data_IF_605414087464
#
_entry.id   IF_605414087464
#
_cell.length_a   1.000
_cell.length_b   1.000
_cell.length_c   1.000
_cell.angle_alpha   90.00
_cell.angle_beta   90.00
_cell.angle_gamma   90.00
#
_symmetry.space_group_name_H-M   'P 1'
#
loop_
_entity.id
_entity.type
_entity.pdbx_description
1 polymer ?
#
# COMPACT_ATOMS: atom_id res chain seq x y z
N UNK A 1 18.55 -13.36 -85.27
CA UNK A 1 16.91 -13.36 -85.57
C UNK A 1 16.03 -12.66 -84.22
N UNK A 2 16.17 -11.51 -84.15
CA UNK A 2 15.02 -10.20 -84.72
C UNK A 2 13.73 -10.61 -83.94
N UNK A 3 12.95 -9.71 -82.98
CA UNK A 3 12.48 -8.84 -83.15
C UNK A 3 12.20 -8.78 -81.66
N UNK A 4 12.07 -7.46 -81.44
CA UNK A 4 11.37 -5.78 -81.08
C UNK A 4 9.94 -6.30 -80.08
N UNK A 5 9.57 -5.53 -79.63
CA UNK A 5 9.61 -4.11 -78.97
C UNK A 5 8.53 -3.70 -77.78
N UNK A 6 8.57 -3.14 -77.19
CA UNK A 6 8.00 -1.87 -77.06
C UNK A 6 6.32 -2.36 -76.19
N UNK A 7 6.40 -1.48 -74.90
CA UNK A 7 5.50 -0.86 -75.26
C UNK A 7 4.70 -0.89 -73.37
N UNK A 8 4.43 -0.10 -72.80
CA UNK A 8 3.98 1.43 -72.15
C UNK A 8 3.88 1.26 -70.65
N UNK A 9 4.46 2.46 -70.41
CA UNK A 9 3.90 2.84 -69.25
C UNK A 9 2.43 3.00 -68.59
N UNK A 10 2.19 2.33 -67.84
CA UNK A 10 1.03 3.20 -66.68
C UNK A 10 1.24 3.46 -65.49
N UNK A 11 1.91 4.11 -64.84
CA UNK A 11 2.06 5.07 -63.61
C UNK A 11 0.81 5.04 -62.74
N UNK A 12 0.44 4.42 -62.01
CA UNK A 12 -0.35 4.62 -60.96
C UNK A 12 -0.46 5.00 -59.85
N UNK A 13 0.95 5.80 -59.51
CA UNK A 13 1.04 6.20 -57.98
C UNK A 13 -0.01 6.83 -57.22
N UNK A 14 -0.43 5.92 -56.31
CA UNK A 14 -1.52 5.62 -55.27
C UNK A 14 -0.73 5.77 -54.16
N UNK A 15 -0.30 6.88 -53.85
CA UNK A 15 -0.07 7.82 -52.48
C UNK A 15 -1.22 7.78 -51.50
N UNK A 16 -1.56 6.16 -50.78
CA UNK A 16 -2.69 6.40 -49.95
C UNK A 16 -2.04 6.95 -48.43
N UNK A 17 -1.93 8.39 -47.88
CA UNK A 17 -1.86 8.89 -47.17
C UNK A 17 -2.26 8.25 -45.81
N UNK A 18 -1.45 6.53 -45.46
CA UNK A 18 -2.18 6.70 -44.17
C UNK A 18 -1.17 7.31 -42.75
N UNK A 19 -2.68 8.53 -42.15
CA UNK A 19 -2.77 8.84 -41.36
C UNK A 19 -2.42 8.23 -40.28
N UNK A 20 -1.45 8.21 -39.27
CA UNK A 20 -1.43 7.69 -37.52
C UNK A 20 -2.50 8.15 -36.44
N UNK A 21 -3.80 7.32 -37.56
CA UNK A 21 -4.50 7.42 -35.92
C UNK A 21 -4.51 6.89 -34.77
N UNK A 22 -3.86 5.99 -34.62
CA UNK A 22 -3.82 4.53 -33.79
C UNK A 22 -2.67 5.32 -32.63
N UNK A 23 -2.34 6.08 -31.91
CA UNK A 23 -2.13 6.44 -31.23
C UNK A 23 -2.36 6.94 -29.84
N UNK A 24 -3.90 7.52 -30.14
CA UNK A 24 -4.43 8.26 -29.40
C UNK A 24 -5.54 7.12 -28.56
N UNK A 25 -5.83 6.51 -29.34
CA UNK A 25 -6.68 5.50 -28.98
C UNK A 25 -5.90 4.60 -28.22
N UNK A 26 -5.18 3.71 -28.03
CA UNK A 26 -4.19 3.00 -27.77
C UNK A 26 -4.03 3.69 -25.95
N UNK A 27 -3.85 4.88 -25.85
CA UNK A 27 -2.90 5.66 -24.65
C UNK A 27 -4.13 6.26 -24.27
N UNK A 28 -5.40 6.43 -24.76
CA UNK A 28 -7.05 6.51 -23.56
C UNK A 28 -7.44 4.96 -23.19
N UNK A 29 -7.15 4.00 -23.90
CA UNK A 29 -7.87 2.79 -23.18
C UNK A 29 -6.71 2.02 -22.18
N UNK A 30 -5.60 2.47 -22.28
CA UNK A 30 -4.59 2.51 -21.51
C UNK A 30 -5.19 2.88 -20.18
N UNK A 31 -5.21 3.96 -20.30
CA UNK A 31 -5.26 5.46 -19.17
C UNK A 31 -6.53 5.16 -18.63
N UNK A 32 -7.93 4.70 -19.13
CA UNK A 32 -9.21 3.98 -18.81
C UNK A 32 -9.12 2.66 -17.97
N UNK A 33 -7.91 1.46 -18.27
CA UNK A 33 -8.11 0.35 -17.72
C UNK A 33 -7.21 0.57 -16.58
N UNK A 34 -6.24 1.84 -16.61
CA UNK A 34 -5.57 1.97 -15.04
C UNK A 34 -6.41 2.98 -14.46
N UNK A 35 -7.37 3.25 -14.85
CA UNK A 35 -8.28 4.29 -13.79
C UNK A 35 -9.49 3.13 -13.53
N UNK A 36 -9.80 2.05 -14.03
CA UNK A 36 -10.86 0.70 -13.58
C UNK A 36 -9.78 0.17 -12.62
N UNK A 37 -8.54 -0.04 -12.48
CA UNK A 37 -8.02 -0.61 -11.76
C UNK A 37 -7.75 -0.11 -10.42
N UNK A 38 -7.51 1.70 -10.11
CA UNK A 38 -7.46 1.80 -9.40
C UNK A 38 -8.96 2.14 -8.41
N UNK A 39 -9.99 1.93 -9.78
CA UNK A 39 -11.24 1.90 -8.84
C UNK A 39 -11.49 0.49 -7.90
N UNK A 40 -11.34 -0.51 -8.59
CA UNK A 40 -11.54 -1.74 -8.12
C UNK A 40 -10.61 -1.90 -6.84
N UNK A 41 -9.07 -1.51 -6.99
CA UNK A 41 -7.93 -1.48 -5.40
C UNK A 41 -8.67 -0.42 -4.57
N UNK A 42 -9.65 0.49 -4.77
CA UNK A 42 -10.40 1.31 -4.00
C UNK A 42 -11.66 0.56 -3.32
N UNK A 43 -12.08 -0.38 -3.58
CA UNK A 43 -13.23 -0.89 -3.46
C UNK A 43 -12.75 -2.06 -2.64
N UNK A 44 -11.78 -2.73 -3.32
CA UNK A 44 -11.18 -3.56 -1.81
C UNK A 44 -10.55 -3.41 -1.13
N UNK A 45 -10.10 -2.21 -0.93
CA UNK A 45 -9.33 -1.29 0.12
C UNK A 45 -10.38 -1.20 1.37
N UNK A 46 -11.42 -0.64 0.70
CA UNK A 46 -12.41 -0.24 1.47
C UNK A 46 -13.11 -1.88 2.36
N UNK A 47 -13.23 -2.90 1.53
CA UNK A 47 -14.37 -4.24 2.12
C UNK A 47 -12.98 -4.78 3.19
N UNK A 48 -11.39 -4.81 2.59
CA UNK A 48 -10.55 -5.43 3.29
C UNK A 48 -10.07 -4.73 4.75
N UNK A 49 -10.87 -3.02 5.18
CA UNK A 49 -10.65 -2.87 5.56
C UNK A 49 -9.48 -1.67 6.46
N UNK A 50 -8.80 -2.13 4.91
CA UNK A 50 -7.48 -1.31 5.47
C UNK A 50 -7.25 0.31 5.68
N UNK A 51 -8.46 1.04 5.03
CA UNK A 51 -8.55 2.86 5.49
C UNK A 51 -8.45 2.43 7.08
N UNK A 52 -8.94 1.56 7.98
CA UNK A 52 -9.21 1.68 9.47
C UNK A 52 -7.83 2.04 10.10
N UNK A 53 -7.09 0.95 9.27
CA UNK A 53 -4.90 0.93 9.94
C UNK A 53 -4.99 1.88 9.50
N UNK A 54 -5.15 3.24 8.53
CA UNK A 54 -4.68 4.45 8.92
C UNK A 54 -5.57 5.23 9.69
N UNK A 55 -6.50 5.04 9.92
CA UNK A 55 -6.94 5.98 11.68
C UNK A 55 -6.42 5.45 12.54
N UNK A 56 -5.54 4.82 12.84
CA UNK A 56 -4.74 4.21 13.58
C UNK A 56 -3.55 5.26 13.90
N UNK A 57 -2.59 5.25 12.66
CA UNK A 57 -1.90 6.02 12.41
C UNK A 57 -1.98 7.51 12.34
N UNK A 58 -2.37 8.38 12.44
CA UNK A 58 -2.18 9.63 12.28
C UNK A 58 -2.58 10.21 14.12
N UNK A 59 -3.15 9.53 14.78
CA UNK A 59 -3.21 10.13 16.29
C UNK A 59 -2.10 9.45 16.86
N UNK A 60 -1.52 8.75 16.44
CA UNK A 60 -0.27 8.19 16.97
C UNK A 60 0.67 9.04 16.65
N UNK A 61 0.88 9.04 15.78
CA UNK A 61 1.75 9.88 15.10
C UNK A 61 1.88 11.78 15.27
N UNK A 62 0.19 12.14 15.52
CA UNK A 62 0.10 13.45 16.68
C UNK A 62 0.46 13.42 18.23
N UNK A 63 0.36 12.24 18.85
CA UNK A 63 0.57 11.95 20.27
C UNK A 63 2.16 11.78 20.24
N UNK A 64 3.08 11.61 19.17
CA UNK A 64 4.23 11.06 19.45
C UNK A 64 4.95 13.14 19.01
N UNK A 65 4.62 13.57 17.88
CA UNK A 65 4.52 15.25 17.56
C UNK A 65 4.19 15.63 18.77
N UNK A 66 2.83 15.93 19.28
CA UNK A 66 2.81 16.55 20.70
C UNK A 66 3.57 16.56 21.65
N UNK A 67 4.07 15.39 22.14
CA UNK A 67 5.20 14.92 23.24
C UNK A 67 6.47 15.58 23.04
N UNK A 68 6.41 15.18 21.62
CA UNK A 68 8.16 16.08 21.58
C UNK A 68 8.25 17.68 21.38
N UNK A 69 6.83 18.34 21.34
CA UNK A 69 6.61 19.77 21.43
C UNK A 69 6.66 20.45 22.83
N UNK A 70 6.21 19.08 24.12
CA UNK A 70 5.89 19.39 25.30
C UNK A 70 7.06 18.98 25.91
N UNK A 71 8.19 18.65 25.46
CA UNK A 71 9.50 18.50 25.75
C UNK A 71 10.48 19.75 25.04
N UNK A 72 9.87 20.57 24.46
CA UNK A 72 10.79 21.37 24.04
C UNK A 72 10.34 23.01 25.04
N UNK A 73 8.99 22.80 25.42
CA UNK A 73 8.59 23.61 25.95
C UNK A 73 7.39 23.31 27.02
N UNK A 74 7.50 22.65 28.28
CA UNK A 74 6.71 22.47 29.17
C UNK A 74 5.58 22.97 29.56
N UNK A 75 6.39 24.41 29.91
CA UNK A 75 5.46 25.28 30.53
C UNK A 75 4.48 25.84 29.52
N UNK A 76 4.08 25.67 28.37
CA UNK A 76 3.21 25.86 26.98
C UNK A 76 2.12 24.16 26.65
N UNK A 77 2.40 23.34 27.86
CA UNK A 77 1.72 22.03 27.40
C UNK A 77 0.16 21.93 26.99
N UNK A 78 -0.17 22.72 27.71
CA UNK A 78 -2.03 23.06 27.28
C UNK A 78 -2.24 23.75 26.00
N UNK A 79 -1.55 24.75 25.81
CA UNK A 79 -1.39 25.71 24.43
C UNK A 79 -1.06 24.75 23.04
N UNK A 80 -0.02 23.49 23.34
CA UNK A 80 0.54 22.85 22.01
C UNK A 80 -0.72 22.23 21.84
N UNK A 81 -1.50 21.13 23.08
CA UNK A 81 -2.19 20.43 22.67
C UNK A 81 -3.39 21.04 21.50
N UNK A 82 -3.58 22.15 22.08
CA UNK A 82 -4.84 23.08 21.39
C UNK A 82 -4.23 22.95 19.87
N UNK A 83 -3.20 23.40 19.93
CA UNK A 83 -2.48 23.88 18.65
C UNK A 83 -2.38 22.56 17.67
N UNK A 84 -1.69 21.45 18.40
CA UNK A 84 -1.85 19.93 17.56
C UNK A 84 -3.26 19.46 17.54
N UNK A 85 -4.15 19.97 18.23
CA UNK A 85 -5.45 19.32 17.70
C UNK A 85 -5.98 20.10 16.22
N UNK A 86 -6.17 21.73 16.25
CA UNK A 86 -6.36 23.05 15.35
C UNK A 86 -5.58 22.31 13.77
N UNK A 87 -4.51 21.69 14.16
CA UNK A 87 -2.86 21.24 12.65
C UNK A 87 -3.66 20.96 11.98
N UNK A 88 -3.75 19.23 13.05
CA UNK A 88 -3.99 18.23 11.96
C UNK A 88 -5.92 17.79 11.54
N UNK A 89 -6.56 18.52 12.01
CA UNK A 89 -8.10 18.99 11.37
C UNK A 89 -7.71 19.05 9.85
N UNK A 90 -6.57 20.66 9.77
CA UNK A 90 -6.13 20.87 8.56
C UNK A 90 -5.69 19.30 7.36
N UNK A 91 -5.01 18.69 7.79
CA UNK A 91 -4.41 17.24 7.37
C UNK A 91 -5.14 16.25 7.17
N UNK A 92 -6.88 16.50 7.87
CA UNK A 92 -7.43 15.21 7.39
C UNK A 92 -7.85 14.51 6.31
N UNK A 93 -8.00 15.73 5.05
CA UNK A 93 -7.98 15.38 4.25
C UNK A 93 -6.64 14.62 2.99
N UNK A 94 -5.55 14.57 3.93
CA UNK A 94 -4.16 14.13 3.35
C UNK A 94 -4.38 12.24 3.77
N UNK A 95 -5.64 11.92 4.26
CA UNK A 95 -5.60 10.68 4.44
C UNK A 95 -6.13 10.12 3.40
N UNK A 96 -7.12 10.57 2.54
CA UNK A 96 -7.34 10.37 1.33
C UNK A 96 -6.35 10.16 0.11
N UNK A 97 -5.62 10.98 -0.05
CA UNK A 97 -4.26 10.88 -1.16
C UNK A 97 -3.31 9.87 -0.71
N UNK A 98 -3.18 9.49 0.60
CA UNK A 98 -2.22 8.37 0.79
C UNK A 98 -3.37 7.10 0.66
N UNK A 99 -4.30 7.09 0.52
CA UNK A 99 -4.96 5.61 0.38
C UNK A 99 -5.11 5.35 -1.23
N UNK A 100 -5.57 6.88 -2.17
CA UNK A 100 -4.92 6.86 -3.65
C UNK A 100 -3.58 6.34 -4.20
N UNK A 101 -2.90 6.66 -3.66
CA UNK A 101 -1.29 6.63 -3.57
C UNK A 101 -1.54 4.65 -3.25
N UNK A 102 -2.02 4.56 -2.70
CA UNK A 102 -2.06 2.97 -2.10
C UNK A 102 -2.62 2.09 -2.98
N UNK A 103 -3.75 2.73 -3.68
CA UNK A 103 -4.54 2.22 -4.57
C UNK A 103 -3.87 2.06 -6.27
N UNK A 104 -2.98 3.30 -6.01
CA UNK A 104 -2.22 3.13 -7.60
C UNK A 104 -0.83 1.72 -7.22
N UNK A 105 -0.78 1.45 -6.26
CA UNK A 105 0.26 0.34 -6.05
C UNK A 105 -0.58 -0.93 -6.29
N UNK A 106 -1.83 -1.08 -5.36
CA UNK A 106 -2.47 -2.88 -6.04
C UNK A 106 -2.84 -2.30 -7.49
N UNK A 107 -3.08 -1.14 -8.08
CA UNK A 107 -3.55 -1.12 -9.61
C UNK A 107 -2.26 -1.78 -10.44
N UNK A 108 -1.06 -1.50 -10.07
CA UNK A 108 0.07 -1.90 -10.89
C UNK A 108 0.59 -3.17 -10.87
N UNK A 109 -0.10 -3.66 -9.52
CA UNK A 109 0.20 -5.28 -9.64
C UNK A 109 -0.59 -6.01 -9.82
N UNK A 110 -2.05 -5.85 -9.59
CA UNK A 110 -3.29 -6.66 -9.92
C UNK A 110 -3.76 -6.34 -10.77
N UNK A 111 -4.50 -7.09 -11.76
CA UNK A 111 -5.39 -7.05 -12.87
C UNK A 111 -6.52 -6.60 -12.14
N UNK A 112 -7.40 -6.05 -13.19
CA UNK A 112 -9.01 -5.77 -12.77
C UNK A 112 -9.35 -6.98 -11.85
N UNK A 113 -9.25 -7.88 -12.85
CA UNK A 113 -10.17 -9.36 -12.33
C UNK A 113 -9.24 -9.64 -11.24
N UNK A 114 -8.47 -9.64 -10.75
CA UNK A 114 -8.29 -10.38 -9.42
C UNK A 114 -7.79 -9.47 -8.37
N UNK A 115 -8.21 -7.95 -8.57
CA UNK A 115 -8.59 -6.86 -7.58
C UNK A 115 -10.37 -7.10 -7.82
N UNK A 116 -11.26 -7.58 -7.90
CA UNK A 116 -12.67 -7.82 -8.03
C UNK A 116 -12.63 -9.46 -7.07
N UNK A 117 -12.06 -10.53 -7.12
CA UNK A 117 -12.02 -11.55 -6.79
C UNK A 117 -11.45 -11.48 -5.72
N UNK A 118 -10.65 -10.96 -5.08
CA UNK A 118 -10.04 -10.49 -3.82
C UNK A 118 -11.15 -9.47 -3.24
N UNK A 119 -11.95 -8.58 -3.81
CA UNK A 119 -13.20 -7.80 -3.21
C UNK A 119 -14.60 -8.49 -2.88
N UNK A 120 -14.62 -9.96 -3.72
CA UNK A 120 -15.86 -10.73 -3.74
C UNK A 120 -15.43 -11.72 -2.80
N UNK A 121 -14.30 -11.99 -2.19
CA UNK A 121 -13.60 -12.43 -1.23
C UNK A 121 -13.96 -12.14 0.07
N UNK A 122 -13.14 -10.97 0.19
CA UNK A 122 -13.73 -10.15 1.65
C UNK A 122 -15.10 -10.00 1.66
N UNK A 123 -15.83 -9.78 0.99
CA UNK A 123 -17.70 -9.69 0.88
C UNK A 123 -17.98 -10.66 1.06
N UNK A 124 -17.35 -12.17 1.37
CA UNK A 124 -18.08 -13.55 1.30
C UNK A 124 -17.99 -13.39 3.07
N UNK A 125 -18.95 -14.11 3.91
CA UNK A 125 -18.94 -14.22 5.32
C UNK A 125 -17.41 -14.84 5.67
N UNK A 126 -16.91 -16.01 5.46
CA UNK A 126 -15.24 -15.71 5.50
C UNK A 126 -14.29 -14.76 5.79
N UNK A 127 -14.70 -13.95 4.55
CA UNK A 127 -13.81 -13.23 3.92
C UNK A 127 -13.86 -11.60 5.39
N UNK A 128 -15.16 -11.37 5.42
CA UNK A 128 -15.62 -10.42 6.48
C UNK A 128 -15.56 -11.48 7.81
N UNK A 129 -15.30 -12.20 8.26
CA UNK A 129 -14.89 -12.43 9.84
C UNK A 129 -13.14 -12.40 9.79
N UNK A 130 -12.97 -12.67 8.55
CA UNK A 130 -11.40 -13.02 8.68
C UNK A 130 -10.78 -11.35 9.09
N UNK A 131 -11.11 -10.33 8.25
CA UNK A 131 -11.35 -8.78 8.38
C UNK A 131 -11.33 -8.75 9.74
N UNK A 132 -12.29 -8.87 10.21
CA UNK A 132 -13.19 -8.51 11.60
C UNK A 132 -12.20 -8.63 13.00
N UNK A 133 -11.43 -10.12 12.65
CA UNK A 133 -10.59 -10.73 13.68
C UNK A 133 -9.15 -10.08 13.77
N UNK A 134 -8.78 -9.83 12.48
CA UNK A 134 -7.71 -8.84 12.05
C UNK A 134 -6.99 -8.37 13.46
N UNK A 135 -7.88 -6.99 13.95
CA UNK A 135 -7.20 -6.47 15.08
C UNK A 135 -6.93 -7.44 16.55
N UNK A 136 -7.61 -8.06 16.81
CA UNK A 136 -7.94 -9.02 18.19
C UNK A 136 -6.54 -9.33 17.58
N UNK A 137 -6.85 -10.62 17.14
CA UNK A 137 -5.53 -11.80 16.05
C UNK A 137 -3.92 -10.98 16.44
N UNK A 138 -3.89 -9.92 16.03
CA UNK A 138 -2.78 -9.15 16.17
C UNK A 138 -2.27 -8.41 17.14
N UNK A 139 -2.99 -8.08 18.17
CA UNK A 139 -3.01 -8.10 19.65
C UNK A 139 -2.92 -9.09 20.56
N UNK A 140 -2.96 -10.34 20.16
CA UNK A 140 -2.83 -11.91 21.15
C UNK A 140 -1.25 -12.08 20.45
N UNK A 141 -0.84 -12.04 19.18
CA UNK A 141 0.27 -12.16 18.56
C UNK A 141 1.25 -11.31 19.36
N UNK A 142 1.07 -10.02 19.16
CA UNK A 142 2.16 -9.31 20.32
C UNK A 142 2.23 -9.64 21.36
N UNK A 143 1.12 -10.32 22.36
CA UNK A 143 0.81 -10.71 24.04
C UNK A 143 1.96 -11.76 23.89
N UNK A 144 1.24 -13.23 23.22
CA UNK A 144 2.45 -14.08 22.87
C UNK A 144 3.83 -14.37 22.29
N UNK A 145 3.88 -12.79 21.62
CA UNK A 145 5.55 -12.89 21.65
C UNK A 145 6.43 -12.52 22.61
N UNK A 146 5.55 -11.34 22.97
CA UNK A 146 6.23 -11.52 24.49
C UNK A 146 6.60 -12.12 24.94
N UNK A 147 5.27 -12.76 25.47
CA UNK A 147 5.11 -13.77 26.72
C UNK A 147 6.89 -15.11 26.51
N UNK A 148 6.31 -15.62 25.22
CA UNK A 148 7.72 -16.52 24.27
C UNK A 148 9.15 -15.69 24.51
N UNK A 149 9.14 -14.54 24.24
CA UNK A 149 10.24 -13.87 23.73
C UNK A 149 11.38 -13.90 25.58
N UNK A 150 10.89 -13.53 26.75
CA UNK A 150 10.40 -13.47 27.89
C UNK A 150 11.19 -15.06 28.06
N UNK A 151 10.24 -15.79 28.33
CA UNK A 151 10.17 -17.43 28.42
C UNK A 151 12.03 -17.60 27.68
N UNK A 152 12.23 -17.76 26.22
CA UNK A 152 13.39 -18.15 26.07
C UNK A 152 14.48 -17.03 25.85
N UNK A 153 14.57 -15.98 26.50
CA UNK A 153 15.45 -15.03 27.38
C UNK A 153 16.39 -15.51 28.54
N UNK A 154 15.05 -16.04 29.30
CA UNK A 154 15.29 -16.57 30.75
C UNK A 154 16.29 -18.31 30.10
N UNK A 155 15.78 -18.83 29.18
CA UNK A 155 16.10 -19.87 28.90
C UNK A 155 18.12 -19.69 28.47
N UNK A 156 17.93 -19.19 27.29
CA UNK A 156 19.42 -18.62 26.92
C UNK A 156 20.24 -18.15 28.03
N UNK A 157 19.87 -17.34 29.08
CA UNK A 157 20.72 -16.52 29.94
C UNK A 157 21.07 -17.83 31.27
N UNK A 158 20.33 -18.86 31.38
CA UNK A 158 20.67 -19.78 32.22
C UNK A 158 21.86 -20.76 31.68
N UNK A 159 21.52 -20.85 30.40
CA UNK A 159 22.22 -22.47 29.28
C UNK A 159 23.56 -21.26 29.09
N UNK A 160 23.79 -19.76 29.35
CA UNK A 160 25.00 -18.99 28.78
C UNK A 160 25.71 -18.91 29.42
N UNK A 161 25.46 -18.89 31.07
CA UNK A 161 25.86 -18.79 32.19
C UNK A 161 26.22 -20.61 32.85
N UNK A 162 25.74 -21.22 32.20
CA UNK A 162 26.08 -22.46 32.68
C UNK A 162 27.79 -22.88 31.74
N UNK A 163 27.34 -22.71 30.42
CA UNK A 163 28.47 -22.60 29.73
C UNK A 163 29.75 -21.56 29.96
N UNK A 164 28.99 -20.01 30.34
CA UNK A 164 30.17 -19.44 30.90
C UNK A 164 31.19 -20.10 32.19
N UNK A 165 30.73 -20.52 32.82
CA UNK A 165 30.93 -21.26 34.61
C UNK A 165 31.69 -22.40 34.10
N UNK A 166 31.35 -23.38 33.12
CA UNK A 166 32.61 -24.47 32.35
C UNK A 166 33.63 -23.73 32.28
N UNK A 167 33.95 -22.73 31.48
CA UNK A 167 35.55 -22.06 30.97
C UNK A 167 35.73 -20.88 31.86
N UNK A 168 35.66 -20.91 32.90
CA UNK A 168 36.12 -20.49 34.27
C UNK A 168 35.38 -19.01 34.46
N UNK A 169 34.64 -18.38 33.55
CA UNK A 169 34.04 -16.90 33.67
C UNK A 169 33.05 -17.01 34.64
N UNK A 170 33.21 -16.29 35.84
CA UNK A 170 32.64 -16.32 36.78
C UNK A 170 31.74 -14.56 36.67
N UNK A 171 30.08 -14.98 36.47
CA UNK A 171 29.52 -13.90 35.82
C UNK A 171 28.38 -14.03 36.80
#
# INVERSE_FOLDING_TARGET
MVIRQRFLACMIVLLLAFAPVASHAQTSQSNADRQARIAAALDMMTVAGSEKQFDQLMPLLVANMTRAFIGLAPGAAAEIRQVMGEVVKRFADRKREMVEKIAELYAAELTLEELQELTRFYKSPVGAKFVAIQPSLGRQTIALGQQWGEKIGREIDQEARRELKKRGIKI
#
